data_IF_240309566483
#
_entry.id   IF_240309566483
#
_cell.length_a   1.000
_cell.length_b   1.000
_cell.length_c   1.000
_cell.angle_alpha   90.00
_cell.angle_beta   90.00
_cell.angle_gamma   90.00
#
_symmetry.space_group_name_H-M   'P 1'
#
loop_
_entity.id
_entity.type
_entity.pdbx_description
1 polymer ?
#
# COMPACT_ATOMS: atom_id res chain seq x y z
N UNK A 1 41.47 -69.61 -3.98
CA UNK A 1 39.66 -69.84 -3.75
C UNK A 1 39.85 -69.27 -2.87
N UNK A 2 38.63 -67.60 -2.29
CA UNK A 2 37.94 -66.95 -3.03
C UNK A 2 37.93 -65.54 -2.24
N UNK A 3 38.20 -64.64 -3.35
CA UNK A 3 38.09 -63.62 -2.78
C UNK A 3 36.61 -62.64 -3.03
N UNK A 4 36.63 -61.94 -1.58
CA UNK A 4 34.86 -61.06 -1.51
C UNK A 4 35.81 -59.54 -1.98
N UNK A 5 35.43 -58.82 -2.73
CA UNK A 5 35.32 -57.63 -2.37
C UNK A 5 34.04 -56.92 -2.15
N UNK A 6 33.94 -56.25 -0.27
CA UNK A 6 33.02 -55.58 0.07
C UNK A 6 32.58 -54.12 -0.78
N UNK A 7 31.95 -53.96 -1.85
CA UNK A 7 31.91 -53.06 -2.49
C UNK A 7 31.25 -52.00 -1.60
N UNK A 8 32.16 -50.87 -1.21
CA UNK A 8 32.17 -48.97 -1.20
C UNK A 8 30.77 -48.08 -1.79
N UNK A 9 29.13 -49.00 -1.51
CA UNK A 9 28.17 -47.68 -2.43
C UNK A 9 28.51 -46.46 -1.41
N UNK A 10 29.24 -45.71 -2.19
CA UNK A 10 29.45 -44.34 -2.18
C UNK A 10 28.15 -43.31 -2.97
N UNK A 11 27.10 -43.23 -2.06
CA UNK A 11 26.20 -43.12 -2.24
C UNK A 11 25.90 -41.47 -1.99
N UNK A 12 26.34 -40.59 -3.02
CA UNK A 12 26.80 -39.57 -3.68
C UNK A 12 25.05 -38.52 -2.83
N UNK A 13 25.63 -37.93 -1.59
CA UNK A 13 24.03 -37.08 -0.89
C UNK A 13 24.56 -35.98 -1.95
N UNK A 14 23.54 -35.59 -3.00
CA UNK A 14 23.32 -33.83 -3.51
C UNK A 14 22.62 -33.25 -2.54
N UNK A 15 23.54 -32.57 -1.90
CA UNK A 15 22.93 -31.76 -1.05
C UNK A 15 22.49 -30.53 -1.73
N UNK A 16 21.40 -30.46 -2.44
CA UNK A 16 20.65 -29.16 -3.09
C UNK A 16 20.89 -28.11 -1.67
N UNK A 17 21.68 -26.94 -1.90
CA UNK A 17 21.97 -25.97 -1.22
C UNK A 17 20.81 -24.97 -2.07
N UNK A 18 19.51 -25.24 -1.70
CA UNK A 18 18.61 -24.30 -1.93
C UNK A 18 18.71 -22.86 -1.23
N UNK A 19 19.74 -22.46 -1.96
CA UNK A 19 19.93 -20.94 -1.10
C UNK A 19 18.66 -19.99 -1.43
N UNK A 20 18.17 -20.10 -0.55
CA UNK A 20 17.18 -19.19 -0.04
C UNK A 20 17.68 -17.68 -0.23
N UNK A 21 17.09 -17.71 -1.61
CA UNK A 21 16.76 -16.06 -1.56
C UNK A 21 16.11 -15.76 -0.82
N UNK A 22 16.76 -14.59 0.26
CA UNK A 22 15.64 -13.88 1.20
C UNK A 22 14.74 -13.34 -0.02
N UNK A 23 13.52 -13.76 0.23
CA UNK A 23 12.18 -12.64 -0.16
C UNK A 23 12.89 -11.25 -0.51
N UNK A 24 12.53 -10.40 -1.09
CA UNK A 24 13.29 -8.77 -0.65
C UNK A 24 12.36 -8.39 0.09
N UNK A 25 13.52 -7.87 1.18
CA UNK A 25 12.39 -7.33 2.88
C UNK A 25 11.67 -6.30 1.97
N UNK A 26 10.11 -6.56 2.49
CA UNK A 26 9.03 -5.31 2.24
C UNK A 26 9.54 -4.16 2.91
N UNK A 27 9.32 -2.68 1.60
CA UNK A 27 9.17 -1.56 2.73
C UNK A 27 8.72 -1.24 3.59
N UNK A 28 9.20 -0.45 5.12
CA UNK A 28 8.59 -0.22 6.31
C UNK A 28 6.59 -0.09 6.38
N UNK A 29 6.07 -1.00 6.65
CA UNK A 29 4.63 -0.65 6.54
C UNK A 29 3.74 -1.01 5.38
N UNK A 30 4.65 -1.67 4.39
CA UNK A 30 4.25 -2.54 3.25
C UNK A 30 3.67 -3.75 3.31
N UNK A 31 2.81 -4.72 2.68
CA UNK A 31 2.64 -5.72 3.53
C UNK A 31 2.39 -6.28 1.84
N UNK A 32 2.30 -7.97 1.91
CA UNK A 32 2.12 -8.54 0.85
C UNK A 32 0.29 -8.35 0.28
N UNK A 33 0.20 -8.47 -0.98
CA UNK A 33 -0.81 -7.88 -1.56
C UNK A 33 -2.38 -8.72 -1.01
N UNK A 34 -1.86 -10.16 -0.65
CA UNK A 34 -3.42 -10.31 0.05
C UNK A 34 -3.54 -9.80 1.24
N UNK A 35 -3.03 -10.03 1.95
CA UNK A 35 -2.69 -9.37 3.09
C UNK A 35 -3.90 -8.14 4.00
N UNK A 36 -5.10 -8.49 4.37
CA UNK A 36 -6.18 -7.23 5.16
C UNK A 36 -5.58 -5.78 5.16
N UNK A 37 -6.16 -4.99 4.98
CA UNK A 37 -6.30 -3.89 5.37
C UNK A 37 -6.23 -3.89 7.01
N UNK A 38 -5.51 -3.00 8.20
CA UNK A 38 -5.65 -2.96 9.56
C UNK A 38 -7.32 -2.53 10.10
N UNK A 39 -8.03 -2.47 9.04
CA UNK A 39 -9.53 -2.31 9.34
C UNK A 39 -9.92 -0.82 9.15
N UNK A 40 -9.12 0.44 9.88
CA UNK A 40 -9.65 1.91 10.04
C UNK A 40 -8.59 2.94 9.16
N UNK A 41 -9.06 4.07 8.70
CA UNK A 41 -8.75 5.04 8.20
C UNK A 41 -8.81 6.25 8.75
N UNK A 42 -8.04 6.77 9.43
CA UNK A 42 -8.50 8.36 9.82
C UNK A 42 -8.43 9.37 8.90
N UNK A 43 -9.65 10.08 8.57
CA UNK A 43 -9.69 11.32 8.00
C UNK A 43 -9.83 12.54 8.66
N UNK A 44 -8.77 13.28 8.30
CA UNK A 44 -8.64 14.34 9.36
C UNK A 44 -8.97 15.37 8.14
N UNK A 45 -9.80 16.52 8.93
CA UNK A 45 -10.88 17.79 7.90
C UNK A 45 -9.72 18.85 8.58
N UNK A 46 -9.30 19.11 7.75
CA UNK A 46 -8.37 20.56 8.50
C UNK A 46 -9.08 22.22 8.47
N UNK A 47 -10.27 21.86 7.77
CA UNK A 47 -11.56 23.00 8.25
C UNK A 47 -12.16 23.24 9.34
N UNK A 48 -11.96 22.05 9.82
CA UNK A 48 -13.00 22.22 11.30
C UNK A 48 -11.89 21.39 11.96
N UNK A 49 -11.11 21.00 11.88
CA UNK A 49 -9.94 20.05 13.05
C UNK A 49 -10.50 18.70 13.27
N UNK A 50 -11.39 18.30 12.98
CA UNK A 50 -12.22 16.62 13.00
C UNK A 50 -11.63 15.68 12.76
N UNK A 51 -11.58 14.56 13.04
CA UNK A 51 -11.07 13.57 12.40
C UNK A 51 -12.05 12.43 12.43
N UNK A 52 -12.66 11.55 11.69
CA UNK A 52 -13.48 10.82 11.01
C UNK A 52 -12.50 9.41 11.52
N UNK A 53 -13.29 8.12 11.74
CA UNK A 53 -13.06 7.29 11.24
C UNK A 53 -13.51 6.41 10.51
N UNK A 54 -13.14 6.27 9.02
CA UNK A 54 -13.38 5.24 8.37
C UNK A 54 -12.99 3.86 8.26
N UNK A 55 -13.85 2.66 8.16
CA UNK A 55 -13.64 1.45 8.06
C UNK A 55 -13.54 1.19 6.45
N UNK A 56 -12.53 0.40 6.32
CA UNK A 56 -11.64 0.23 5.23
C UNK A 56 -12.53 -0.82 4.45
N UNK A 57 -12.89 -1.53 4.94
CA UNK A 57 -13.83 -2.57 4.38
C UNK A 57 -14.88 -2.05 3.13
N UNK A 58 -15.31 -0.88 3.71
CA UNK A 58 -16.46 0.18 2.91
C UNK A 58 -16.00 0.57 1.50
N UNK A 59 -15.10 0.71 1.30
CA UNK A 59 -14.24 1.50 -0.12
C UNK A 59 -13.33 0.18 -0.79
N UNK A 60 -13.43 0.70 -2.45
CA UNK A 60 -12.66 -0.39 -3.03
C UNK A 60 -11.10 -0.47 -2.72
N UNK A 61 -10.66 -1.22 -2.91
CA UNK A 61 -9.13 -1.51 -3.05
C UNK A 61 -8.31 -0.84 -3.39
N UNK A 62 -8.73 0.23 -4.60
CA UNK A 62 -7.51 1.15 -5.10
C UNK A 62 -7.85 2.54 -4.26
N UNK A 63 -8.58 2.16 -3.51
CA UNK A 63 -8.70 3.59 -2.29
C UNK A 63 -7.95 3.38 -0.97
N UNK A 64 -8.22 1.56 -0.45
CA UNK A 64 -7.59 1.27 1.01
C UNK A 64 -6.14 1.15 0.74
N UNK A 65 -5.71 0.80 -0.74
CA UNK A 65 -4.21 0.72 -0.80
C UNK A 65 -3.69 1.19 -1.78
N UNK A 66 -2.33 1.79 -1.96
CA UNK A 66 -1.03 1.80 -2.97
C UNK A 66 -0.69 0.55 -2.93
N UNK A 67 -0.77 -0.06 -4.47
CA UNK A 67 -0.04 -1.17 -4.69
C UNK A 67 1.38 -0.71 -5.73
N UNK A 68 2.38 -1.62 -5.62
CA UNK A 68 3.52 -1.62 -7.01
C UNK A 68 4.06 -2.76 -7.27
N UNK A 69 4.05 -3.12 -8.75
CA UNK A 69 4.71 -4.15 -9.10
C UNK A 69 6.37 -4.54 -8.67
N UNK A 70 7.19 -5.75 -9.58
CA UNK A 70 8.17 -6.01 -9.18
C UNK A 70 9.63 -4.76 -9.65
N UNK A 71 8.99 -3.96 -10.24
CA UNK A 71 9.49 -2.57 -10.61
C UNK A 71 9.62 -1.49 -10.08
N UNK A 72 8.66 -1.31 -9.82
CA UNK A 72 8.51 -0.39 -8.33
C UNK A 72 7.39 0.46 -8.80
N UNK A 73 6.51 0.22 -9.96
CA UNK A 73 5.65 1.08 -10.74
C UNK A 73 4.13 0.53 -9.97
N UNK A 74 3.36 1.45 -9.83
CA UNK A 74 1.94 1.44 -9.99
C UNK A 74 1.05 0.55 -10.43
N UNK A 75 0.30 -0.26 -9.81
CA UNK A 75 -0.27 -1.59 -10.49
C UNK A 75 -1.12 -1.72 -9.71
N UNK A 76 -2.54 -2.72 -10.23
CA UNK A 76 -3.57 -3.07 -9.72
C UNK A 76 -3.29 -4.41 -8.49
N UNK A 77 -4.08 -4.39 -7.34
CA UNK A 77 -3.51 -5.17 -6.29
C UNK A 77 -3.12 -6.98 -6.85
N UNK A 78 -4.14 -7.17 -7.76
CA UNK A 78 -3.73 -8.58 -7.97
C UNK A 78 -2.36 -8.96 -8.78
N UNK A 79 -1.93 -7.61 -9.08
CA UNK A 79 -0.37 -8.04 -10.13
C UNK A 79 0.39 -7.65 -9.08
N UNK A 80 0.64 -7.05 -7.97
CA UNK A 80 1.31 -6.30 -6.99
C UNK A 80 2.41 -7.12 -6.32
N UNK A 81 3.73 -6.74 -6.24
CA UNK A 81 4.72 -7.56 -5.47
C UNK A 81 4.41 -7.11 -3.83
N UNK A 82 3.87 -5.62 -3.61
CA UNK A 82 3.23 -5.56 -2.13
C UNK A 82 2.42 -4.37 -2.53
N UNK A 83 1.56 -3.91 -1.41
CA UNK A 83 0.43 -2.74 -1.08
C UNK A 83 0.84 -2.31 0.15
N UNK A 84 0.73 -0.61 0.35
CA UNK A 84 0.58 -0.18 1.62
C UNK A 84 -0.68 0.14 1.73
N UNK A 85 -0.98 -0.09 3.06
CA UNK A 85 -2.24 0.62 3.17
C UNK A 85 -2.58 1.87 3.85
N UNK A 86 -3.47 2.61 3.48
CA UNK A 86 -3.68 4.02 3.66
C UNK A 86 -4.72 3.86 4.93
N UNK A 87 -3.86 4.22 5.67
CA UNK A 87 -4.41 4.91 7.60
C UNK A 87 -4.82 6.00 7.72
N UNK A 88 -4.04 6.89 7.20
CA UNK A 88 -4.91 8.28 7.19
C UNK A 88 -4.63 8.98 6.06
N UNK A 89 -6.04 10.19 6.00
CA UNK A 89 -5.82 11.01 4.73
C UNK A 89 -6.38 12.53 5.67
N UNK A 90 -5.44 13.62 5.25
CA UNK A 90 -5.64 15.07 5.69
C UNK A 90 -6.35 15.40 4.66
N UNK A 91 -7.46 15.60 5.36
CA UNK A 91 -8.20 16.22 3.80
C UNK A 91 -8.70 18.23 4.12
N UNK A 92 -8.11 18.94 3.13
CA UNK A 92 -8.25 20.21 2.79
C UNK A 92 -9.17 21.11 2.16
N UNK A 93 -10.11 21.21 2.49
CA UNK A 93 -11.44 21.86 1.40
C UNK A 93 -11.22 23.29 1.67
N UNK A 94 -11.51 24.19 0.40
CA UNK A 94 -11.69 25.80 0.16
C UNK A 94 -12.45 26.26 -0.49
N UNK A 95 -13.22 26.98 -0.33
CA UNK A 95 -14.12 28.16 -1.22
C UNK A 95 -13.03 28.92 -2.55
N UNK A 96 -13.82 29.40 -3.31
CA UNK A 96 -13.01 30.52 -4.36
C UNK A 96 -12.55 31.22 -3.90
N UNK A 97 -12.16 31.84 -2.61
CA UNK A 97 -11.59 33.04 -2.41
C UNK A 97 -10.27 31.98 -1.15
N UNK A 98 -10.61 30.71 -1.10
CA UNK A 98 -9.52 30.26 -0.09
C UNK A 98 -9.60 29.90 0.98
N UNK A 99 -10.67 30.32 1.28
CA UNK A 99 -11.28 29.70 3.02
C UNK A 99 -11.31 28.41 3.02
N UNK A 100 -11.19 28.12 4.19
CA UNK A 100 -11.51 27.01 4.81
C UNK A 100 -12.81 26.66 5.04
N UNK A 101 -13.72 25.66 4.43
CA UNK A 101 -15.46 25.20 4.84
C UNK A 101 -15.31 23.88 4.51
N UNK A 102 -16.33 23.47 4.58
CA UNK A 102 -16.71 22.03 4.72
C UNK A 102 -16.73 21.43 3.15
N UNK A 103 -16.17 20.27 3.41
CA UNK A 103 -16.03 19.46 1.58
C UNK A 103 -17.35 19.69 0.62
N UNK A 104 -18.69 19.93 1.52
CA UNK A 104 -19.62 19.95 0.54
C UNK A 104 -20.40 21.31 -0.11
N UNK A 105 -19.60 22.77 0.34
CA UNK A 105 -19.07 23.83 -0.24
C UNK A 105 -18.01 24.33 -0.68
N UNK A 106 -16.75 23.25 -1.17
CA UNK A 106 -15.64 23.54 -1.32
C UNK A 106 -15.89 23.38 -3.02
N UNK A 107 -15.01 24.27 -2.97
CA UNK A 107 -14.37 24.29 -4.77
C UNK A 107 -13.32 23.81 -5.24
N UNK A 108 -12.52 23.53 -4.17
CA UNK A 108 -11.16 22.71 -3.77
C UNK A 108 -11.02 21.61 -2.93
N UNK A 109 -11.06 20.85 -3.24
CA UNK A 109 -10.65 19.70 -1.80
C UNK A 109 -9.42 18.79 -2.33
N UNK A 110 -8.35 19.31 -1.65
CA UNK A 110 -6.83 18.49 -1.81
C UNK A 110 -6.35 17.31 -0.39
N UNK A 111 -6.43 16.06 -0.79
CA UNK A 111 -6.04 15.21 0.32
C UNK A 111 -4.63 14.47 0.07
N UNK A 112 -4.15 14.49 0.98
CA UNK A 112 -2.84 13.51 1.33
C UNK A 112 -2.99 12.67 1.44
N UNK A 113 -2.53 11.15 1.12
CA UNK A 113 -2.92 9.93 1.59
C UNK A 113 -1.51 9.75 2.17
N UNK A 114 -1.56 9.14 3.54
CA UNK A 114 -0.38 8.49 4.66
C UNK A 114 -1.03 6.63 4.91
N UNK A 115 0.42 6.43 4.65
CA UNK A 115 -0.06 4.63 5.51
C UNK A 115 1.10 4.66 6.56
N UNK A 116 1.31 3.40 6.87
CA UNK A 116 1.88 2.67 8.54
C UNK A 116 2.81 3.65 9.11
N UNK A 117 2.90 4.23 10.16
CA UNK A 117 3.76 5.47 10.57
C UNK A 117 3.96 6.81 9.97
N UNK A 118 2.87 7.39 9.52
CA UNK A 118 2.39 8.65 8.83
C UNK A 118 3.64 8.92 7.48
N UNK A 119 3.66 7.85 6.77
CA UNK A 119 4.38 7.94 5.80
C UNK A 119 3.87 8.34 4.21
N UNK A 120 3.91 9.44 3.54
CA UNK A 120 3.87 9.75 2.74
C UNK A 120 3.37 8.69 1.49
N UNK A 121 2.06 8.65 0.77
CA UNK A 121 1.67 7.78 -0.15
C UNK A 121 1.40 8.83 -1.28
N UNK A 122 0.25 9.24 -1.45
CA UNK A 122 0.45 10.24 -2.77
C UNK A 122 -0.13 11.62 -2.13
N UNK A 123 -0.58 12.51 -2.90
CA UNK A 123 -1.73 13.68 -2.81
C UNK A 123 -2.32 13.75 -4.00
N UNK A 124 -3.48 14.20 -4.13
CA UNK A 124 -4.88 14.33 -4.78
C UNK A 124 -5.28 15.54 -4.83
N UNK A 125 -5.50 16.12 -5.68
CA UNK A 125 -6.16 17.72 -5.98
C UNK A 125 -7.73 17.61 -6.90
N UNK A 126 -8.91 18.02 -6.20
CA UNK A 126 -9.90 17.93 -6.97
C UNK A 126 -10.66 19.15 -7.04
N UNK A 127 -11.39 19.79 -8.39
CA UNK A 127 -11.16 21.08 -8.55
C UNK A 127 -12.87 20.98 -8.61
N UNK A 128 -13.59 21.18 -7.76
CA UNK A 128 -15.36 20.81 -8.40
C UNK A 128 -16.10 21.67 -10.08
N UNK A 129 -15.23 22.38 -9.93
CA UNK A 129 -15.27 23.99 -11.26
C UNK A 129 -15.34 22.95 -12.51
N UNK A 130 -16.45 22.03 -13.11
CA UNK A 130 -16.76 21.40 -14.39
C UNK A 130 -16.24 21.43 -15.43
N UNK A 131 -14.85 20.99 -14.81
CA UNK A 131 -13.29 21.22 -15.69
C UNK A 131 -12.49 20.33 -14.97
N UNK A 132 -11.95 19.45 -15.84
CA UNK A 132 -10.88 18.25 -15.17
C UNK A 132 -9.71 18.90 -15.18
N UNK A 133 -8.93 18.29 -14.43
CA UNK A 133 -7.29 18.92 -14.18
C UNK A 133 -6.78 18.46 -15.90
N UNK A 134 -5.61 19.46 -16.46
CA UNK A 134 -4.83 18.83 -17.61
C UNK A 134 -3.52 18.58 -17.14
#
# INVERSE_FOLDING_TARGET
MLRHPLVALLSLACVLVAGCAASPALPPGAQAPDAPHPGTIALRHAWNGSTQTLRAQDFPASFIFRCVDTRGEPTERARAAWCMPVVEIESVSVDAAGHPVAPADAVRIESTAYGPGHRFLDHTRLTRDGRPPV
#
